data_IF_300624219628
#
_entry.id   IF_300624219628
#
_cell.length_a   1.000
_cell.length_b   1.000
_cell.length_c   1.000
_cell.angle_alpha   90.00
_cell.angle_beta   90.00
_cell.angle_gamma   90.00
#
_symmetry.space_group_name_H-M   'P 1'
#
loop_
_entity.id
_entity.type
_entity.pdbx_description
1 polymer ?
#
# COMPACT_ATOMS: atom_id res chain seq x y z
N UNK A 1 -0.61 5.59 69.85
CA UNK A 1 -1.01 5.31 69.02
C UNK A 1 -0.51 5.67 68.01
N UNK A 2 0.29 5.20 67.38
CA UNK A 2 0.17 4.88 66.54
C UNK A 2 -0.27 4.87 65.56
N UNK A 3 0.23 5.06 64.76
CA UNK A 3 -0.61 4.72 63.65
C UNK A 3 -0.16 4.05 62.72
N UNK A 4 -0.06 4.74 61.80
CA UNK A 4 0.60 4.62 60.75
C UNK A 4 0.30 4.19 59.59
N UNK A 5 -0.09 4.37 59.04
CA UNK A 5 -0.97 4.05 58.16
C UNK A 5 0.20 3.90 57.16
N UNK A 6 0.32 3.78 56.41
CA UNK A 6 0.73 3.21 54.96
C UNK A 6 0.34 3.48 54.54
N UNK A 7 0.78 4.32 53.63
CA UNK A 7 0.20 4.28 52.57
C UNK A 7 0.66 4.00 51.85
N UNK A 8 0.21 3.58 50.59
CA UNK A 8 0.60 2.50 49.83
C UNK A 8 0.60 2.52 48.69
N UNK A 9 0.68 3.40 48.09
CA UNK A 9 0.59 3.37 46.76
C UNK A 9 0.79 2.91 46.63
N UNK A 10 0.15 2.57 45.50
CA UNK A 10 0.01 2.16 44.27
C UNK A 10 0.81 2.59 43.25
N UNK A 11 0.67 1.12 42.63
CA UNK A 11 1.63 1.81 41.47
C UNK A 11 1.20 2.46 40.38
N UNK A 12 1.75 2.75 39.70
CA UNK A 12 0.50 2.84 38.81
C UNK A 12 0.97 2.33 37.39
N UNK A 13 0.78 2.37 36.62
CA UNK A 13 0.99 1.13 35.75
C UNK A 13 1.09 1.78 34.59
N UNK A 14 1.36 1.73 34.39
CA UNK A 14 1.43 2.00 33.19
C UNK A 14 1.44 1.47 31.59
N UNK A 15 1.03 1.44 31.11
CA UNK A 15 0.67 1.18 30.05
C UNK A 15 1.58 1.74 28.63
N UNK A 16 2.28 0.74 28.48
CA UNK A 16 2.88 1.58 27.65
C UNK A 16 1.95 1.15 26.22
N UNK A 17 1.95 1.88 25.53
CA UNK A 17 0.96 2.17 24.22
C UNK A 17 1.81 1.45 23.23
N UNK A 18 1.84 0.59 23.23
CA UNK A 18 3.31 -0.08 22.26
C UNK A 18 1.97 0.89 20.80
N UNK A 19 2.81 1.17 19.78
CA UNK A 19 2.42 1.77 18.70
C UNK A 19 2.16 1.15 17.97
N UNK A 20 1.20 0.37 17.49
CA UNK A 20 0.71 -0.82 16.35
C UNK A 20 1.02 -0.04 15.13
N UNK A 21 1.84 -0.25 14.07
CA UNK A 21 1.82 0.20 12.97
C UNK A 21 0.47 0.10 11.83
N UNK A 22 -0.35 1.13 11.99
CA UNK A 22 -1.66 1.12 11.04
C UNK A 22 -1.39 -0.05 9.76
N UNK A 23 -2.52 -0.22 9.50
CA UNK A 23 -2.30 -1.00 8.06
C UNK A 23 -2.05 -0.45 7.14
N UNK A 24 -2.41 0.80 7.10
CA UNK A 24 -1.84 1.40 5.39
C UNK A 24 0.13 1.61 5.75
N UNK A 25 0.77 1.76 6.93
CA UNK A 25 1.81 1.57 6.72
C UNK A 25 2.48 0.19 6.79
N UNK A 26 1.77 -0.70 7.00
CA UNK A 26 2.59 -2.15 7.20
C UNK A 26 1.81 -2.29 5.49
N UNK A 27 1.47 -1.45 4.98
CA UNK A 27 1.18 -2.31 3.75
C UNK A 27 2.39 -1.27 2.46
N UNK A 28 3.24 -0.32 3.16
CA UNK A 28 3.95 0.40 2.27
C UNK A 28 5.40 0.15 1.73
N UNK A 29 5.67 -0.89 2.40
CA UNK A 29 7.15 -1.78 2.57
C UNK A 29 7.34 -1.89 1.35
N UNK A 30 9.24 -1.40 1.15
CA UNK A 30 9.87 -0.93 -0.33
C UNK A 30 9.42 -2.87 -1.44
N UNK A 31 9.14 -2.55 -2.25
CA UNK A 31 9.72 -3.41 -2.75
C UNK A 31 8.38 -4.64 -3.34
N UNK A 32 7.19 -4.09 -2.73
CA UNK A 32 5.90 -4.91 -2.27
C UNK A 32 4.78 -4.04 -3.70
N UNK A 33 3.95 -5.29 -4.05
CA UNK A 33 2.88 -4.94 -5.15
C UNK A 33 2.10 -6.00 -5.29
N UNK A 34 0.89 -5.65 -4.72
CA UNK A 34 -0.23 -6.76 -4.86
C UNK A 34 -1.01 -6.44 -6.21
N UNK A 35 -1.32 -6.85 -7.12
CA UNK A 35 -1.58 -6.49 -8.18
C UNK A 35 -3.24 -6.83 -7.97
N UNK A 36 -3.75 -7.83 -7.31
CA UNK A 36 -5.08 -8.14 -6.99
C UNK A 36 -5.92 -7.45 -6.26
N UNK A 37 -5.05 -6.08 -5.48
CA UNK A 37 -5.87 -5.24 -5.00
C UNK A 37 -6.24 -4.46 -5.72
N UNK A 38 -5.96 -3.89 -7.07
CA UNK A 38 -6.27 -2.99 -7.67
C UNK A 38 -6.72 -3.52 -8.82
N UNK A 39 -7.31 -4.52 -9.17
CA UNK A 39 -7.87 -5.44 -10.09
C UNK A 39 -9.40 -4.67 -10.26
N UNK A 40 -9.64 -3.54 -9.62
CA UNK A 40 -11.00 -3.14 -9.32
C UNK A 40 -11.20 -1.92 -10.30
N UNK A 41 -9.65 -1.80 -10.83
CA UNK A 41 -9.51 -0.46 -11.60
C UNK A 41 -9.39 -0.98 -13.56
N UNK A 42 -9.51 -2.47 -13.43
CA UNK A 42 -9.57 -2.58 -14.93
C UNK A 42 -11.11 -2.10 -15.38
N UNK A 43 -10.64 -2.00 -16.83
CA UNK A 43 -11.97 -1.07 -17.52
C UNK A 43 -12.22 0.13 -17.19
N UNK A 44 -11.70 0.98 -15.83
CA UNK A 44 -11.50 2.23 -16.08
C UNK A 44 -9.93 3.01 -16.98
N UNK A 45 -11.06 4.40 -17.27
CA UNK A 45 -9.76 5.14 -18.40
C UNK A 45 -8.39 5.16 -17.36
N UNK A 46 -6.99 5.21 -17.49
CA UNK A 46 -6.01 5.60 -16.92
C UNK A 46 -5.57 7.67 -16.86
N UNK A 47 -6.38 7.86 -15.75
CA UNK A 47 -6.67 9.15 -15.48
C UNK A 47 -5.06 9.00 -14.60
N UNK A 48 -4.69 10.41 -14.45
CA UNK A 48 -3.36 10.42 -13.29
C UNK A 48 -4.10 9.55 -11.84
N UNK A 49 -5.22 10.32 -11.81
CA UNK A 49 -5.86 9.87 -10.39
C UNK A 49 -6.53 8.24 -10.21
N UNK A 50 -6.81 7.61 -11.38
CA UNK A 50 -7.24 6.61 -11.40
C UNK A 50 -5.87 5.89 -11.01
N UNK A 51 -4.66 5.72 -12.11
CA UNK A 51 -3.09 5.20 -11.99
C UNK A 51 -2.90 5.63 -10.91
N UNK A 52 -2.70 6.73 -9.67
CA UNK A 52 -2.00 6.65 -8.21
C UNK A 52 -2.91 5.81 -7.22
N UNK A 53 -4.44 5.77 -7.95
CA UNK A 53 -5.21 5.23 -6.83
C UNK A 53 -5.39 3.82 -6.88
N UNK A 54 -4.60 2.95 -8.02
CA UNK A 54 -4.11 1.43 -8.51
C UNK A 54 -2.95 1.53 -7.88
N UNK A 55 -2.05 2.57 -7.82
CA UNK A 55 -0.89 2.13 -7.23
C UNK A 55 -1.27 2.17 -5.31
N UNK A 56 -2.01 3.01 -4.86
CA UNK A 56 -2.07 2.55 -3.97
C UNK A 56 -2.87 1.10 -3.17
N UNK A 57 -3.78 1.05 -4.01
CA UNK A 57 -4.25 -0.12 -3.84
C UNK A 57 -3.47 -1.34 -3.59
N UNK A 58 -2.51 -1.18 -4.69
CA UNK A 58 -1.64 -2.09 -4.62
C UNK A 58 -0.52 -2.11 -3.67
N UNK A 59 -0.49 -1.33 -3.09
CA UNK A 59 0.96 -1.08 -1.98
C UNK A 59 2.00 -0.81 -3.00
N UNK A 60 2.02 -0.44 -3.99
CA UNK A 60 3.35 -0.32 -4.66
C UNK A 60 4.38 1.06 -4.62
N UNK A 61 5.55 0.82 -4.92
CA UNK A 61 6.05 1.61 -4.90
C UNK A 61 6.29 2.87 -6.04
N UNK A 62 6.07 2.12 -7.19
CA UNK A 62 6.07 2.69 -8.40
C UNK A 62 4.83 2.25 -8.96
N UNK A 63 4.46 2.97 -10.20
CA UNK A 63 3.32 2.35 -10.96
C UNK A 63 3.87 3.06 -12.20
N UNK A 64 3.79 2.59 -13.57
CA UNK A 64 3.74 2.64 -14.82
C UNK A 64 2.94 2.25 -15.83
N UNK A 65 2.40 3.35 -16.56
CA UNK A 65 0.97 2.54 -17.61
C UNK A 65 1.96 2.08 -18.81
N UNK A 66 1.28 1.10 -19.36
CA UNK A 66 1.76 0.81 -21.24
C UNK A 66 1.01 0.66 -22.09
N UNK A 67 1.08 1.57 -22.97
CA UNK A 67 0.40 1.32 -24.23
C UNK A 67 0.29 0.50 -25.32
N UNK A 68 -0.60 -0.14 -25.90
CA UNK A 68 -0.77 -1.32 -26.54
C UNK A 68 0.74 -0.90 -27.74
N UNK A 69 1.56 -2.07 -27.59
CA UNK A 69 2.45 -2.17 -27.86
C UNK A 69 4.06 -1.51 -27.95
N UNK A 70 3.47 -0.96 -26.82
CA UNK A 70 4.99 -0.14 -26.51
C UNK A 70 6.10 -0.69 -25.95
N UNK A 71 7.18 -0.52 -26.36
CA UNK A 71 8.21 -1.43 -25.90
C UNK A 71 8.78 -1.13 -24.49
N UNK A 72 9.19 -1.83 -24.00
CA UNK A 72 9.75 -1.89 -22.63
C UNK A 72 10.80 -2.84 -22.11
N UNK A 73 11.32 -2.30 -21.32
CA UNK A 73 12.70 -3.41 -20.81
C UNK A 73 11.79 -4.31 -19.87
N UNK A 74 12.79 -5.53 -19.82
CA UNK A 74 12.40 -6.79 -19.66
C UNK A 74 12.37 -6.95 -17.93
N UNK A 75 13.39 -6.00 -17.72
CA UNK A 75 13.68 -6.07 -15.94
C UNK A 75 12.22 -6.02 -15.31
N UNK A 76 12.01 -6.79 -14.25
CA UNK A 76 11.35 -7.00 -13.05
C UNK A 76 11.68 -6.21 -12.15
N UNK A 77 11.09 -5.35 -11.25
CA UNK A 77 10.60 -4.70 -10.29
C UNK A 77 9.79 -4.98 -9.50
N UNK A 78 10.13 -6.19 -8.30
CA UNK A 78 9.08 -6.26 -7.37
C UNK A 78 7.74 -5.54 -6.78
N UNK A 79 8.16 -4.03 -6.98
CA UNK A 79 7.37 -2.78 -6.39
C UNK A 79 6.56 -2.05 -7.55
N UNK A 80 6.57 -2.30 -8.51
CA UNK A 80 5.84 -1.80 -9.55
C UNK A 80 5.21 -2.33 -10.12
N UNK A 81 4.05 -1.73 -10.28
CA UNK A 81 2.49 -1.75 -10.72
C UNK A 81 2.39 -1.50 -12.41
N UNK A 82 1.89 -2.53 -13.15
CA UNK A 82 2.17 -2.29 -14.54
C UNK A 82 0.25 -1.87 -14.88
N UNK A 83 0.45 -0.90 -15.41
CA UNK A 83 -1.18 -0.75 -15.70
C UNK A 83 -0.98 -1.07 -17.27
N UNK A 84 -1.51 -2.20 -18.23
CA UNK A 84 -1.49 -2.63 -19.37
C UNK A 84 -3.06 -1.01 -20.13
N UNK A 85 -2.62 -0.78 -21.17
CA UNK A 85 -3.64 0.19 -21.85
C UNK A 85 -4.27 -0.39 -23.08
N UNK A 86 -5.64 -0.45 -23.11
CA UNK A 86 -6.08 -0.91 -24.61
C UNK A 86 -5.88 0.46 -25.79
N UNK A 87 -6.88 0.17 -26.85
CA UNK A 87 -6.39 1.52 -27.73
C UNK A 87 -7.12 2.36 -27.10
N UNK A 88 -8.34 2.30 -26.40
CA UNK A 88 -8.61 3.73 -26.05
C UNK A 88 -8.05 4.06 -24.89
N UNK A 89 -7.08 3.72 -23.94
CA UNK A 89 -6.46 4.40 -22.55
C UNK A 89 -7.03 4.05 -21.78
N UNK A 90 -7.88 3.13 -21.38
CA UNK A 90 -8.85 1.95 -20.35
C UNK A 90 -7.43 1.00 -20.12
N UNK A 91 -7.65 0.72 -18.53
CA UNK A 91 -6.68 -0.33 -18.37
C UNK A 91 -7.12 -1.73 -18.75
N UNK A 92 -6.69 -2.53 -19.09
CA UNK A 92 -7.00 -3.88 -19.63
C UNK A 92 -6.48 -5.14 -18.66
N UNK A 93 -5.55 -4.62 -18.13
CA UNK A 93 -4.61 -5.31 -17.49
C UNK A 93 -3.66 -5.19 -16.10
N UNK A 94 -3.75 -5.71 -15.12
CA UNK A 94 -3.16 -5.06 -14.55
C UNK A 94 -1.87 -6.27 -13.32
N UNK A 95 -0.60 -5.75 -13.61
CA UNK A 95 0.44 -7.12 -12.90
C UNK A 95 1.23 -5.93 -12.46
N UNK A 96 2.23 -6.62 -11.28
CA UNK A 96 3.19 -6.35 -10.79
C UNK A 96 4.64 -7.01 -11.11
N UNK A 97 5.62 -5.81 -11.47
CA UNK A 97 7.00 -6.76 -12.16
C UNK A 97 7.35 -5.47 -12.98
#
# INVERSE_FOLDING_TARGET
MSKFMLALLPAPLLLAACATPTADEAKVAAGQCNADAAQKHVGHAASAGMVEAARKDAGADSVRTLKPGQMVTMEYLAGRLNLYLDADGKIERIACG
#
